data_IF_730255839015
#
_entry.id   IF_730255839015
#
_cell.length_a   1.000
_cell.length_b   1.000
_cell.length_c   1.000
_cell.angle_alpha   90.00
_cell.angle_beta   90.00
_cell.angle_gamma   90.00
#
_symmetry.space_group_name_H-M   'P 1'
#
loop_
_entity.id
_entity.type
_entity.pdbx_description
1 polymer ?
#
# COMPACT_ATOMS: atom_id res chain seq x y z
N UNK A 1 38.33 1.49 -27.73
CA UNK A 1 38.03 2.49 -26.02
C UNK A 1 37.84 0.94 -25.00
N UNK A 2 38.22 0.80 -24.32
CA UNK A 2 37.96 -0.17 -23.69
C UNK A 2 36.15 -0.29 -23.24
N UNK A 3 35.48 -1.41 -23.85
CA UNK A 3 33.88 -1.14 -23.27
C UNK A 3 33.70 -1.15 -21.67
N UNK A 4 33.11 -0.21 -21.37
CA UNK A 4 32.74 0.52 -19.86
C UNK A 4 31.76 -1.20 -19.45
N UNK A 5 32.38 -2.13 -18.71
CA UNK A 5 31.27 -3.06 -17.81
C UNK A 5 30.34 -2.89 -17.42
N UNK A 6 30.35 -1.48 -16.36
CA UNK A 6 29.43 -1.21 -15.36
C UNK A 6 28.20 -0.75 -16.80
N UNK A 7 28.44 0.04 -17.43
CA UNK A 7 27.46 0.50 -18.56
C UNK A 7 26.81 -0.30 -18.93
N UNK A 8 27.61 -1.49 -19.79
CA UNK A 8 27.30 -2.27 -20.40
C UNK A 8 26.04 -3.30 -19.75
N UNK A 9 26.20 -3.91 -18.33
CA UNK A 9 25.95 -4.47 -17.30
C UNK A 9 24.71 -3.29 -17.17
N UNK A 10 24.88 -2.22 -16.98
CA UNK A 10 23.57 -1.49 -16.60
C UNK A 10 22.40 -1.69 -18.06
N UNK A 11 23.13 -1.43 -18.99
CA UNK A 11 22.09 -1.90 -19.73
C UNK A 11 21.71 -3.24 -19.92
N UNK A 12 22.22 -4.43 -20.17
CA UNK A 12 21.53 -5.52 -20.15
C UNK A 12 20.58 -5.59 -19.09
N UNK A 13 21.24 -5.16 -18.01
CA UNK A 13 19.54 -5.27 -16.57
C UNK A 13 18.53 -4.51 -16.74
N UNK A 14 18.10 -3.02 -17.75
CA UNK A 14 17.22 -2.59 -17.91
C UNK A 14 16.39 -3.04 -18.66
N UNK A 15 17.41 -3.29 -20.66
CA UNK A 15 16.60 -3.83 -20.86
C UNK A 15 15.91 -5.49 -21.42
N UNK A 16 17.28 -6.23 -20.95
CA UNK A 16 16.65 -7.34 -20.72
C UNK A 16 16.68 -8.41 -19.35
N UNK A 17 17.30 -8.39 -18.49
CA UNK A 17 17.03 -8.92 -17.55
C UNK A 17 15.96 -8.59 -16.33
N UNK A 18 15.74 -7.11 -16.56
CA UNK A 18 14.39 -6.77 -15.78
C UNK A 18 13.24 -7.39 -16.45
N UNK A 19 12.76 -6.91 -17.72
CA UNK A 19 11.88 -6.82 -18.81
C UNK A 19 11.17 -8.39 -18.62
N UNK A 20 12.52 -8.94 -19.14
CA UNK A 20 12.04 -10.79 -19.88
C UNK A 20 12.15 -12.02 -18.90
N UNK A 21 13.59 -11.82 -17.75
CA UNK A 21 13.98 -12.86 -16.68
C UNK A 21 12.94 -12.48 -15.58
N UNK A 22 13.28 -11.30 -15.15
CA UNK A 22 12.75 -11.07 -13.42
C UNK A 22 11.19 -10.71 -13.84
N UNK A 23 10.48 -10.36 -15.23
CA UNK A 23 9.15 -9.96 -15.30
C UNK A 23 8.52 -8.99 -14.40
N UNK A 24 9.86 -7.93 -14.65
CA UNK A 24 8.95 -6.72 -13.70
C UNK A 24 8.12 -5.77 -14.41
N UNK A 25 7.51 -4.89 -13.95
CA UNK A 25 6.21 -4.33 -14.40
C UNK A 25 6.93 -2.85 -14.80
N UNK A 26 6.32 -2.37 -15.93
CA UNK A 26 6.55 -0.96 -16.79
C UNK A 26 7.44 -0.31 -15.51
N UNK A 27 5.80 0.17 -14.28
CA UNK A 27 5.99 0.65 -13.13
C UNK A 27 7.59 0.84 -12.49
N UNK A 28 8.06 -0.40 -12.07
CA UNK A 28 8.69 -0.98 -11.32
C UNK A 28 10.06 -0.49 -12.14
N UNK A 29 10.31 -0.80 -13.36
CA UNK A 29 11.50 -0.48 -14.05
C UNK A 29 11.43 0.65 -14.44
N UNK A 30 10.62 1.97 -14.77
CA UNK A 30 10.45 3.13 -14.45
C UNK A 30 10.74 3.75 -13.17
N UNK A 31 10.62 2.93 -12.30
CA UNK A 31 10.92 3.59 -10.48
C UNK A 31 12.47 3.24 -10.49
N UNK A 32 13.20 2.24 -11.22
CA UNK A 32 14.40 1.76 -10.91
C UNK A 32 15.01 2.86 -12.03
N UNK A 33 14.79 2.95 -13.11
CA UNK A 33 15.48 4.13 -13.79
C UNK A 33 15.77 5.21 -13.54
N UNK A 34 14.49 6.04 -12.75
CA UNK A 34 14.50 7.23 -12.14
C UNK A 34 15.63 7.17 -10.93
N UNK A 35 15.47 6.12 -10.33
CA UNK A 35 16.44 5.92 -8.75
C UNK A 35 18.03 5.88 -9.65
N UNK A 36 18.34 5.60 -10.55
CA UNK A 36 19.52 5.54 -11.26
C UNK A 36 19.61 6.90 -11.67
N UNK A 37 18.85 7.54 -12.33
CA UNK A 37 19.01 9.03 -12.74
C UNK A 37 19.27 9.72 -11.34
N UNK A 38 18.67 9.73 -10.31
CA UNK A 38 19.30 10.58 -8.73
C UNK A 38 20.89 9.94 -8.34
N UNK A 39 21.02 8.90 -9.16
CA UNK A 39 22.37 8.11 -8.50
C UNK A 39 23.59 8.94 -9.61
N UNK A 40 22.93 9.14 -10.63
CA UNK A 40 24.11 9.56 -11.43
C UNK A 40 24.41 11.22 -11.41
N UNK A 41 22.99 11.51 -10.82
CA UNK A 41 23.01 12.78 -10.75
C UNK A 41 23.84 13.29 -9.24
N UNK A 42 23.90 12.60 -7.93
CA UNK A 42 24.63 12.19 -7.36
C UNK A 42 26.49 12.58 -8.05
N UNK A 43 26.54 11.20 -8.66
CA UNK A 43 28.39 11.31 -8.90
C UNK A 43 28.75 12.27 -9.59
N UNK A 44 27.75 13.20 -10.45
CA UNK A 44 27.70 13.97 -11.20
C UNK A 44 28.51 15.31 -10.17
N UNK A 45 27.14 15.78 -9.61
CA UNK A 45 26.88 17.02 -8.68
C UNK A 45 28.35 16.88 -7.59
N UNK A 46 28.63 15.41 -6.82
CA UNK A 46 29.22 15.34 -5.57
C UNK A 46 30.81 15.01 -5.86
N UNK A 47 30.58 13.73 -6.45
CA UNK A 47 31.82 13.22 -7.25
C UNK A 47 32.71 13.84 -8.19
N UNK A 48 32.23 14.20 -9.31
CA UNK A 48 32.48 15.18 -10.43
C UNK A 48 32.66 13.78 -11.23
N UNK A 49 32.00 12.35 -11.25
CA UNK A 49 32.35 11.66 -11.99
C UNK A 49 31.08 11.52 -13.12
N UNK A 50 31.53 11.51 -14.35
CA UNK A 50 30.46 11.91 -15.57
C UNK A 50 29.70 10.11 -15.37
N UNK A 51 28.40 10.38 -16.08
CA UNK A 51 27.70 8.51 -16.04
C UNK A 51 28.83 7.58 -16.92
N UNK A 52 29.31 8.31 -18.47
CA UNK A 52 30.29 7.83 -19.07
C UNK A 52 31.07 7.29 -18.35
N UNK A 53 31.76 7.47 -17.26
CA UNK A 53 33.28 6.99 -16.71
C UNK A 53 33.00 6.47 -15.28
N UNK A 54 31.84 6.09 -14.98
CA UNK A 54 31.38 5.08 -13.61
C UNK A 54 31.80 3.55 -13.88
N UNK A 55 32.77 3.28 -12.90
CA UNK A 55 32.86 1.61 -13.01
C UNK A 55 32.58 1.19 -11.38
N UNK A 56 32.82 0.01 -10.84
CA UNK A 56 32.44 -0.77 -9.88
C UNK A 56 33.60 -0.05 -8.68
N UNK A 57 34.92 0.13 -9.56
CA UNK A 57 35.86 1.15 -8.48
C UNK A 57 34.97 2.08 -7.34
N UNK A 58 34.48 3.11 -8.35
CA UNK A 58 34.07 3.88 -7.55
C UNK A 58 33.12 4.03 -6.60
N UNK A 59 32.22 2.49 -6.78
CA UNK A 59 31.25 2.09 -5.50
C UNK A 59 31.70 1.52 -4.49
N UNK A 60 32.27 2.47 -3.10
CA UNK A 60 32.53 2.41 -2.33
C UNK A 60 31.88 2.35 -0.77
N UNK A 61 32.10 1.74 0.22
CA UNK A 61 31.00 2.25 0.94
C UNK A 61 30.93 3.11 1.75
N UNK A 62 31.51 4.04 1.47
CA UNK A 62 32.16 5.71 1.93
C UNK A 62 30.84 6.80 0.92
N UNK A 63 30.81 5.95 -0.65
CA UNK A 63 30.52 6.55 -1.35
C UNK A 63 28.69 6.49 -1.04
N UNK A 64 28.31 5.01 -0.93
CA UNK A 64 26.59 4.72 -0.52
C UNK A 64 26.10 5.01 0.92
N UNK A 65 27.06 5.85 2.05
CA UNK A 65 27.01 6.55 2.87
C UNK A 65 26.79 7.93 2.69
N UNK A 66 27.70 8.54 1.92
CA UNK A 66 27.63 9.87 1.23
C UNK A 66 26.61 10.17 0.34
N UNK A 67 25.80 9.21 -0.20
CA UNK A 67 24.44 9.29 -1.28
C UNK A 67 23.16 9.22 -0.19
N UNK A 68 23.25 8.41 0.71
CA UNK A 68 22.15 8.76 1.64
C UNK A 68 22.12 10.00 2.27
N UNK A 69 23.46 10.40 2.73
CA UNK A 69 23.42 11.85 3.05
C UNK A 69 23.02 12.44 2.52
N UNK A 70 23.52 12.96 1.42
CA UNK A 70 23.05 14.14 -0.17
C UNK A 70 21.57 13.61 -0.02
N UNK A 71 21.63 12.20 -0.31
CA UNK A 71 19.96 12.12 -0.88
C UNK A 71 18.65 12.95 0.60
N UNK A 72 19.09 12.47 2.15
CA UNK A 72 18.44 12.96 2.88
C UNK A 72 18.79 14.52 3.17
N UNK A 73 19.71 14.84 3.04
CA UNK A 73 19.96 16.36 4.18
C UNK A 73 20.13 17.88 2.74
N UNK A 74 20.41 17.31 1.64
CA UNK A 74 20.18 18.26 0.17
C UNK A 74 19.37 18.00 -0.55
N UNK A 75 18.43 17.02 -0.64
CA UNK A 75 17.59 16.51 -1.45
C UNK A 75 16.26 16.98 -0.85
N UNK A 76 16.50 16.52 0.40
CA UNK A 76 15.18 16.39 1.45
C UNK A 76 14.09 15.32 1.27
N UNK A 77 14.86 14.07 0.71
CA UNK A 77 14.13 12.33 0.51
C UNK A 77 13.28 12.66 1.70
N UNK A 78 12.42 11.81 1.85
CA UNK A 78 11.41 10.76 2.95
C UNK A 78 12.88 9.78 3.24
N UNK A 79 12.59 8.98 3.80
CA UNK A 79 13.62 8.14 4.47
C UNK A 79 13.03 6.71 3.85
N UNK A 80 11.57 6.63 3.05
CA UNK A 80 11.23 5.45 2.34
C UNK A 80 11.97 5.94 0.88
N UNK A 81 11.38 7.15 0.26
CA UNK A 81 12.63 7.38 -0.76
C UNK A 81 13.82 6.99 -0.38
N UNK A 82 14.78 7.26 -0.06
CA UNK A 82 16.04 7.25 0.03
C UNK A 82 15.91 5.18 0.19
N UNK A 83 15.19 4.48 0.91
CA UNK A 83 15.45 3.16 0.78
C UNK A 83 15.02 2.54 -0.40
N UNK A 84 13.76 3.19 -1.18
CA UNK A 84 13.77 2.74 -2.18
C UNK A 84 14.91 2.75 -3.56
N UNK A 85 15.64 4.06 -3.80
CA UNK A 85 16.58 4.38 -3.98
C UNK A 85 17.94 3.66 -4.02
N UNK A 86 18.43 2.88 -2.74
CA UNK A 86 19.00 1.83 -2.62
C UNK A 86 18.79 0.81 -2.90
N UNK A 87 17.42 0.20 -2.63
CA UNK A 87 17.17 -1.37 -3.07
C UNK A 87 16.90 -1.36 -4.51
N UNK A 88 16.50 -0.41 -5.50
CA UNK A 88 16.89 -0.18 -6.73
C UNK A 88 18.30 -0.44 -7.21
N UNK A 89 19.36 0.21 -6.66
CA UNK A 89 20.82 0.27 -6.68
C UNK A 89 21.42 -1.19 -6.24
N UNK A 90 21.18 -1.90 -5.21
CA UNK A 90 21.14 -3.37 -4.40
C UNK A 90 20.66 -4.14 -5.52
N UNK A 91 19.39 -4.04 -6.28
CA UNK A 91 19.29 -5.09 -7.09
C UNK A 91 19.46 -5.18 -8.06
N UNK A 92 20.22 -3.98 -8.80
CA UNK A 92 21.23 -3.92 -9.75
C UNK A 92 22.54 -4.72 -10.09
N UNK A 93 22.77 -4.08 -8.31
CA UNK A 93 24.99 -4.81 -8.18
C UNK A 93 24.11 -6.12 -7.70
N UNK A 94 23.35 -6.45 -7.28
CA UNK A 94 23.08 -8.36 -7.05
C UNK A 94 23.23 -9.03 -8.33
N UNK A 95 22.43 -8.16 -9.59
CA UNK A 95 22.35 -8.93 -10.79
C UNK A 95 23.91 -8.92 -11.21
N UNK A 96 24.75 -7.90 -11.30
CA UNK A 96 25.93 -7.79 -11.65
C UNK A 96 26.70 -7.92 -11.10
N UNK A 97 26.73 -8.51 -9.59
CA UNK A 97 27.87 -9.61 -8.63
C UNK A 97 27.68 -11.09 -9.63
N UNK A 98 26.68 -11.79 -9.64
CA UNK A 98 26.68 -12.38 -10.43
C UNK A 98 27.35 -12.87 -11.59
N UNK A 99 27.73 -12.07 -12.21
CA UNK A 99 28.22 -12.17 -13.45
C UNK A 99 29.34 -11.44 -14.26
N UNK A 100 30.12 -10.48 -13.14
CA UNK A 100 31.65 -9.79 -13.05
C UNK A 100 32.30 -9.58 -11.56
N UNK A 101 33.14 -10.24 -11.52
CA UNK A 101 34.03 -10.02 -9.53
C UNK A 101 33.70 -8.82 -9.42
N UNK A 102 34.42 -7.71 -10.26
CA UNK A 102 34.51 -6.34 -9.42
C UNK A 102 32.94 -5.76 -9.16
N UNK A 103 32.01 -6.36 -9.24
CA UNK A 103 30.84 -6.31 -8.86
C UNK A 103 30.55 -6.57 -7.24
N UNK A 104 31.06 -7.77 -6.85
CA UNK A 104 30.72 -7.90 -5.77
C UNK A 104 31.38 -7.47 -4.69
N UNK A 105 32.03 -6.42 -4.02
CA UNK A 105 32.60 -5.40 -3.38
C UNK A 105 31.47 -4.37 -3.37
N UNK A 106 31.33 -3.94 -4.20
CA UNK A 106 29.82 -2.62 -4.15
C UNK A 106 28.65 -3.71 -4.46
N UNK A 107 28.27 -4.69 -4.15
CA UNK A 107 27.24 -5.35 -3.77
C UNK A 107 26.76 -5.34 -2.36
N UNK A 108 28.21 -5.89 -1.47
CA UNK A 108 27.98 -5.64 -0.40
C UNK A 108 28.19 -4.29 0.45
N UNK A 109 28.65 -3.67 -0.32
CA UNK A 109 29.07 -2.01 0.13
C UNK A 109 27.54 -1.75 0.38
N UNK A 110 26.46 -1.97 -0.81
CA UNK A 110 25.20 -1.16 -0.80
C UNK A 110 24.36 -1.73 0.12
N UNK A 111 24.21 -3.11 0.11
CA UNK A 111 24.02 -4.08 1.43
C UNK A 111 23.81 -3.55 3.10
N UNK A 112 25.63 -3.57 3.48
CA UNK A 112 26.01 -3.01 4.79
C UNK A 112 25.38 -1.32 4.70
N UNK A 113 25.11 -0.78 4.04
CA UNK A 113 24.88 0.61 3.81
C UNK A 113 23.96 1.35 5.41
N UNK A 114 24.06 2.01 5.92
CA UNK A 114 23.36 2.01 7.10
C UNK A 114 22.03 2.55 6.72
N UNK A 115 20.19 2.22 6.29
CA UNK A 115 19.18 2.77 5.49
C UNK A 115 19.01 3.68 6.50
N UNK A 116 18.17 4.91 6.42
CA UNK A 116 17.86 5.89 7.42
C UNK A 116 16.07 4.81 8.03
N UNK A 117 16.07 5.18 9.18
CA UNK A 117 14.69 3.74 9.62
C UNK A 117 13.79 4.89 9.39
N UNK A 118 12.46 4.40 8.12
CA UNK A 118 11.35 4.72 7.84
C UNK A 118 10.24 4.56 8.81
N UNK A 119 9.59 5.75 9.99
CA UNK A 119 8.87 5.70 11.01
C UNK A 119 7.42 4.70 10.29
N UNK A 120 6.93 3.43 10.91
CA UNK A 120 5.87 3.19 10.82
C UNK A 120 4.78 4.12 9.99
N UNK A 121 4.61 4.34 8.86
CA UNK A 121 3.92 5.73 8.50
C UNK A 121 2.01 5.16 9.18
N UNK A 122 1.12 5.67 10.21
CA UNK A 122 -0.04 6.16 10.50
C UNK A 122 -0.58 6.14 9.09
N UNK A 123 -1.28 4.90 8.82
CA UNK A 123 -2.14 5.03 7.75
C UNK A 123 -3.60 6.07 7.79
N UNK A 124 -3.98 7.27 6.95
CA UNK A 124 -5.01 7.77 7.18
C UNK A 124 -6.26 6.37 6.43
N UNK A 125 -6.98 6.45 7.07
CA UNK A 125 -8.55 6.09 6.84
C UNK A 125 -9.70 6.90 7.43
N UNK A 126 -11.11 6.35 6.84
CA UNK A 126 -12.54 7.13 7.71
C UNK A 126 -12.89 6.31 8.71
N UNK A 127 -13.38 7.38 8.92
CA UNK A 127 -14.54 6.38 10.35
C UNK A 127 -15.58 5.88 9.39
N UNK A 128 -16.72 5.15 10.08
CA UNK A 128 -17.77 4.91 9.41
C UNK A 128 -18.37 6.30 9.01
N UNK A 129 -18.42 7.30 9.73
CA UNK A 129 -19.31 8.38 10.00
C UNK A 129 -18.60 8.91 8.71
N UNK A 130 -17.66 9.28 8.63
CA UNK A 130 -17.07 10.04 7.21
C UNK A 130 -17.13 9.30 6.34
N UNK A 131 -16.79 8.35 6.32
CA UNK A 131 -17.41 7.32 4.60
C UNK A 131 -18.81 7.63 4.32
N UNK A 132 -19.25 7.71 5.30
CA UNK A 132 -21.37 7.66 4.77
C UNK A 132 -21.45 9.15 4.42
N UNK A 133 -20.37 10.43 5.25
CA UNK A 133 -20.58 11.75 4.74
C UNK A 133 -19.83 11.38 3.68
N UNK A 134 -18.95 11.17 3.21
CA UNK A 134 -18.22 11.79 1.62
C UNK A 134 -19.39 10.71 0.67
N UNK A 135 -19.69 9.27 0.81
CA UNK A 135 -19.93 9.17 -0.42
C UNK A 135 -21.47 9.53 -0.65
N UNK A 136 -22.38 10.61 0.22
CA UNK A 136 -23.20 11.07 0.45
C UNK A 136 -22.85 12.70 -0.69
N UNK A 137 -21.75 13.04 -0.68
CA UNK A 137 -21.58 14.28 -1.47
C UNK A 137 -21.92 14.45 -3.14
N UNK A 138 -21.70 13.54 -3.69
CA UNK A 138 -21.62 12.97 -4.91
C UNK A 138 -23.07 13.71 -5.70
N UNK A 139 -23.50 15.03 -6.35
CA UNK A 139 -24.42 15.18 -6.71
C UNK A 139 -24.93 14.31 -7.95
N UNK A 140 -26.16 13.98 -7.85
CA UNK A 140 -26.59 12.61 -9.08
C UNK A 140 -27.21 13.59 -10.30
N UNK A 141 -27.26 14.99 -10.12
CA UNK A 141 -27.99 15.87 -11.01
C UNK A 141 -26.62 16.31 -11.54
N UNK A 142 -25.70 16.96 -10.98
CA UNK A 142 -24.27 17.24 -11.59
C UNK A 142 -24.06 15.75 -12.72
N UNK A 143 -23.12 16.30 -14.35
CA UNK A 143 -23.02 15.61 -14.84
C UNK A 143 -22.08 14.18 -14.43
N UNK A 144 -20.83 14.44 -13.70
CA UNK A 144 -20.14 13.41 -13.56
C UNK A 144 -20.57 12.55 -12.38
N UNK A 145 -21.63 13.61 -11.65
CA UNK A 145 -21.97 12.96 -10.16
C UNK A 145 -22.79 11.42 -9.81
N UNK A 146 -23.37 11.46 -10.69
CA UNK A 146 -23.79 9.67 -10.72
C UNK A 146 -22.78 8.73 -10.82
N UNK A 147 -21.80 9.05 -11.63
CA UNK A 147 -20.49 8.07 -12.10
C UNK A 147 -19.11 7.78 -11.04
N UNK A 148 -19.31 9.29 -10.18
CA UNK A 148 -18.54 9.58 -8.82
C UNK A 148 -19.03 8.91 -7.85
N UNK A 149 -20.49 9.08 -7.95
CA UNK A 149 -21.55 8.18 -6.60
C UNK A 149 -20.66 6.84 -6.80
N UNK A 150 -21.21 6.54 -7.74
CA UNK A 150 -20.58 4.55 -8.23
C UNK A 150 -19.61 4.10 -8.25
N UNK A 151 -19.26 4.96 -8.44
CA UNK A 151 -17.36 5.08 -8.41
C UNK A 151 -16.82 4.98 -6.85
N UNK A 152 -16.73 5.86 -6.31
CA UNK A 152 -16.41 6.29 -4.74
C UNK A 152 -16.86 4.69 -3.92
N UNK A 153 -18.18 4.59 -4.45
CA UNK A 153 -19.08 3.13 -3.56
C UNK A 153 -18.85 1.71 -3.92
N UNK A 154 -17.75 1.86 -4.96
CA UNK A 154 -17.44 0.62 -5.57
C UNK A 154 -16.08 0.48 -4.76
N UNK A 155 -15.48 1.60 -5.03
CA UNK A 155 -13.72 2.01 -4.45
C UNK A 155 -14.04 1.13 -2.78
N UNK A 156 -14.73 2.10 -2.42
CA UNK A 156 -14.94 1.68 -0.84
C UNK A 156 -15.39 -0.19 -0.22
N UNK A 157 -16.39 -0.30 -1.38
CA UNK A 157 -16.83 -1.75 -0.63
C UNK A 157 -16.24 -2.66 -1.38
N UNK A 158 -15.49 -2.63 -2.44
CA UNK A 158 -14.82 -3.85 -3.10
C UNK A 158 -13.09 -4.00 -2.20
N UNK A 159 -12.70 -2.34 -1.59
CA UNK A 159 -11.44 -2.05 -1.36
C UNK A 159 -10.31 -2.10 -2.08
N UNK A 160 -11.03 -1.81 -3.51
CA UNK A 160 -9.81 -2.55 -4.83
C UNK A 160 -8.70 -1.06 -4.96
N UNK A 161 -7.42 -1.25 -5.47
CA UNK A 161 -6.84 -0.60 -5.73
C UNK A 161 -6.98 0.28 -6.78
N UNK A 162 -6.45 1.84 -7.05
CA UNK A 162 -6.64 2.73 -8.03
C UNK A 162 -6.57 1.95 -9.20
N UNK A 163 -5.54 1.23 -9.36
CA UNK A 163 -5.04 0.75 -10.84
C UNK A 163 -6.38 -0.57 -11.34
N UNK A 164 -6.71 -1.20 -9.76
CA UNK A 164 -7.61 -2.65 -10.29
C UNK A 164 -8.92 -1.80 -10.30
N UNK A 165 -9.12 -0.76 -10.00
CA UNK A 165 -10.86 -0.10 -10.38
C UNK A 165 -10.70 0.79 -12.00
N UNK A 166 -9.56 1.29 -12.14
CA UNK A 166 -9.59 1.44 -13.38
C UNK A 166 -9.38 0.50 -14.79
N UNK A 167 -8.96 -1.46 -14.18
CA UNK A 167 -8.99 -1.92 -15.32
C UNK A 167 -10.73 -2.90 -14.76
N UNK A 168 -11.35 -2.34 -14.14
CA UNK A 168 -12.85 -3.30 -14.05
C UNK A 168 -13.47 -3.00 -15.22
N UNK A 169 -13.70 -4.68 -16.39
CA UNK A 169 -14.69 -4.49 -16.91
C UNK A 169 -16.39 -4.68 -16.70
N UNK A 170 -16.80 -4.42 -17.57
CA UNK A 170 -17.98 -5.31 -17.77
C UNK A 170 -18.61 -6.49 -16.88
N UNK A 171 -17.43 -7.30 -18.09
CA UNK A 171 -17.35 -9.24 -17.66
C UNK A 171 -16.45 -9.51 -16.82
N UNK A 172 -16.10 -8.76 -15.62
CA UNK A 172 -15.92 -9.08 -14.48
C UNK A 172 -16.99 -8.99 -13.29
N UNK A 173 -18.40 -8.40 -13.74
CA UNK A 173 -19.52 -8.27 -12.79
C UNK A 173 -20.06 -9.90 -12.39
N UNK A 174 -19.78 -10.31 -11.63
CA UNK A 174 -20.63 -11.73 -11.68
C UNK A 174 -22.43 -11.64 -10.15
N UNK A 175 -23.41 -11.35 -11.64
CA UNK A 175 -24.53 -11.20 -10.28
C UNK A 175 -25.25 -12.38 -10.00
N UNK A 176 -24.59 -12.79 -9.27
CA UNK A 176 -24.87 -14.19 -8.44
C UNK A 176 -25.59 -13.50 -6.92
N UNK A 177 -25.89 -14.15 -6.30
CA UNK A 177 -26.60 -13.13 -4.99
C UNK A 177 -24.75 -13.90 -4.00
N UNK A 178 -24.24 -13.34 -2.91
CA UNK A 178 -24.16 -12.02 -3.12
C UNK A 178 -23.18 -11.38 -4.67
N UNK A 179 -23.57 -10.32 -5.06
CA UNK A 179 -22.85 -9.83 -6.17
C UNK A 179 -21.62 -9.76 -6.19
N UNK A 180 -20.40 -10.14 -6.66
CA UNK A 180 -18.85 -10.01 -6.78
C UNK A 180 -18.45 -9.32 -8.14
N UNK A 181 -17.52 -8.66 -7.84
CA UNK A 181 -16.22 -8.90 -8.83
C UNK A 181 -15.05 -9.57 -8.40
N UNK A 182 -14.62 -9.59 -10.25
CA UNK A 182 -13.58 -10.25 -9.95
C UNK A 182 -12.52 -9.25 -10.16
N UNK A 183 -11.79 -9.15 -9.36
CA UNK A 183 -10.42 -8.15 -9.05
C UNK A 183 -9.31 -8.59 -9.90
N UNK A 184 -8.50 -7.92 -10.56
CA UNK A 184 -7.11 -8.72 -11.52
C UNK A 184 -6.23 -7.75 -10.85
N UNK A 185 -5.57 -8.28 -9.74
CA UNK A 185 -4.17 -8.34 -9.16
C UNK A 185 -3.00 -8.13 -9.53
N UNK A 186 -1.88 -7.85 -9.03
CA UNK A 186 -0.66 -7.46 -9.60
C UNK A 186 -0.23 -9.50 -9.88
N UNK A 187 0.29 -9.88 -10.82
CA UNK A 187 0.95 -10.71 -11.32
C UNK A 187 -0.10 -11.50 -11.96
N UNK A 188 -1.02 -11.34 -12.20
CA UNK A 188 -2.06 -12.37 -12.76
C UNK A 188 -3.06 -12.53 -11.74
N UNK A 189 -2.88 -12.62 -10.42
CA UNK A 189 -3.63 -12.69 -9.17
C UNK A 189 -5.29 -12.70 -9.69
N UNK A 190 -6.10 -13.26 -9.25
CA UNK A 190 -7.39 -12.99 -9.46
C UNK A 190 -8.03 -13.45 -8.27
N UNK A 191 -8.70 -12.45 -7.79
CA UNK A 191 -9.37 -12.61 -6.81
C UNK A 191 -11.29 -11.61 -6.50
N UNK A 192 -12.07 -12.97 -6.00
CA UNK A 192 -13.57 -12.25 -6.23
C UNK A 192 -14.20 -11.52 -4.97
N UNK A 193 -14.21 -10.70 -5.21
CA UNK A 193 -14.83 -9.74 -3.52
C UNK A 193 -16.29 -9.59 -4.07
N UNK A 194 -16.97 -10.21 -2.96
CA UNK A 194 -18.79 -9.95 -3.02
C UNK A 194 -18.77 -8.07 -2.43
N UNK A 195 -19.40 -7.34 -3.15
CA UNK A 195 -20.38 -5.73 -2.57
C UNK A 195 -21.92 -6.47 -2.16
N UNK A 196 -21.69 -5.17 -1.27
CA UNK A 196 -23.48 -4.82 -1.25
C UNK A 196 -24.19 -4.80 -2.10
N UNK A 197 -25.72 -5.15 -1.84
CA UNK A 197 -26.92 -5.13 -2.45
C UNK A 197 -26.87 -3.26 -2.94
N UNK A 198 -26.60 -2.88 -1.96
CA UNK A 198 -27.07 -0.94 -2.94
C UNK A 198 -25.68 -0.90 -3.45
N UNK A 199 -24.18 -1.12 -3.42
CA UNK A 199 -23.64 -1.10 -4.57
C UNK A 199 -24.03 -1.59 -5.67
N UNK A 200 -24.56 -2.68 -5.80
CA UNK A 200 -24.85 -3.53 -6.57
C UNK A 200 -25.77 -3.37 -7.43
N UNK A 201 -27.07 -2.53 -6.88
CA UNK A 201 -28.09 -1.97 -7.40
C UNK A 201 -27.21 -0.62 -7.87
N UNK A 202 -26.56 0.19 -7.27
CA UNK A 202 -26.17 1.74 -8.40
C UNK A 202 -25.35 1.17 -9.35
N UNK A 203 -24.68 0.05 -9.39
CA UNK A 203 -24.03 -0.77 -10.64
C UNK A 203 -24.49 -0.90 -11.55
N UNK A 204 -26.03 -1.64 -11.45
CA UNK A 204 -26.64 -1.76 -12.31
C UNK A 204 -27.55 -0.72 -12.98
N UNK A 205 -27.88 -0.24 -12.50
CA UNK A 205 -28.00 1.90 -12.43
C UNK A 205 -27.18 2.22 -13.63
N UNK A 206 -25.88 2.10 -12.82
CA UNK A 206 -24.51 2.94 -14.00
C UNK A 206 -24.59 2.44 -14.98
N UNK A 207 -24.42 0.94 -15.77
CA UNK A 207 -24.57 -0.02 -16.56
C UNK A 207 -25.08 0.34 -17.25
N UNK A 208 -26.53 0.45 -16.97
CA UNK A 208 -27.84 0.62 -18.10
C UNK A 208 -27.83 2.22 -18.17
N UNK A 209 -27.20 2.97 -17.55
CA UNK A 209 -26.94 4.66 -18.05
C UNK A 209 -26.07 4.53 -19.34
N UNK A 210 -25.31 3.68 -19.21
CA UNK A 210 -23.87 3.77 -20.18
C UNK A 210 -25.36 2.94 -21.25
N UNK A 211 -25.72 2.21 -21.56
CA UNK A 211 -26.41 1.29 -22.53
C UNK A 211 -25.70 -0.25 -22.63
N UNK A 212 -24.67 -0.29 -21.56
CA UNK A 212 -24.00 -1.44 -21.31
C UNK A 212 -24.85 -3.14 -21.56
N UNK A 213 -24.79 -3.92 -22.33
CA UNK A 213 -25.56 -5.34 -22.22
C UNK A 213 -24.53 -5.91 -22.09
N UNK A 214 -24.75 -7.74 -22.01
CA UNK A 214 -23.88 -8.74 -22.72
C UNK A 214 -22.62 -8.80 -23.26
N UNK A 215 -23.18 -8.08 -24.24
CA UNK A 215 -22.35 -7.79 -25.61
C UNK A 215 -20.87 -7.29 -24.85
N UNK A 216 -21.22 -6.46 -23.87
CA UNK A 216 -19.99 -5.27 -23.45
C UNK A 216 -19.30 -5.82 -22.68
N UNK A 217 -18.61 -7.28 -22.41
CA UNK A 217 -17.76 -7.90 -21.39
C UNK A 217 -16.58 -6.95 -21.28
N UNK A 218 -15.94 -6.76 -22.43
CA UNK A 218 -14.56 -6.19 -22.67
C UNK A 218 -14.35 -4.89 -22.07
N UNK A 219 -15.88 -3.77 -22.44
CA UNK A 219 -15.26 -2.36 -22.13
C UNK A 219 -15.05 -2.34 -20.45
N UNK A 220 -14.64 -1.07 -20.09
CA UNK A 220 -14.85 -0.47 -19.28
C UNK A 220 -15.34 0.17 -18.17
N UNK A 221 -16.23 -0.58 -17.23
CA UNK A 221 -17.16 0.40 -16.45
C UNK A 221 -16.86 1.48 -15.81
N UNK A 222 -15.41 2.31 -15.74
CA UNK A 222 -15.94 3.97 -15.19
C UNK A 222 -14.88 4.20 -16.15
N UNK A 223 -15.09 5.14 -17.02
CA UNK A 223 -14.92 6.00 -18.37
C UNK A 223 -14.10 7.27 -17.39
N UNK A 224 -13.11 8.14 -18.24
CA UNK A 224 -12.86 9.04 -17.93
C UNK A 224 -14.01 10.80 -18.84
N UNK A 225 -13.54 11.69 -18.02
CA UNK A 225 -14.55 12.79 -18.88
C UNK A 225 -14.60 12.44 -20.15
N UNK A 226 -13.46 12.04 -20.69
CA UNK A 226 -13.65 12.11 -22.52
C UNK A 226 -13.91 10.92 -22.93
N UNK A 227 -14.39 10.07 -21.94
CA UNK A 227 -15.09 8.62 -22.49
C UNK A 227 -14.15 7.61 -22.67
N UNK A 228 -13.30 7.81 -22.36
CA UNK A 228 -11.61 6.84 -22.16
C UNK A 228 -11.76 6.49 -21.16
N UNK A 229 -10.43 5.01 -20.90
CA UNK A 229 -10.51 4.56 -19.97
C UNK A 229 -9.90 5.58 -19.03
N UNK A 230 -10.10 5.04 -17.16
CA UNK A 230 -9.61 5.74 -16.70
C UNK A 230 -7.79 5.49 -16.09
N UNK A 231 -7.46 6.78 -15.60
CA UNK A 231 -6.45 6.22 -15.42
C UNK A 231 -5.90 6.71 -13.72
N UNK A 232 -5.13 6.24 -12.85
CA UNK A 232 -4.96 6.18 -11.76
C UNK A 232 -4.96 7.83 -10.99
N UNK A 233 -4.37 8.74 -11.98
CA UNK A 233 -4.43 9.87 -12.05
C UNK A 233 -5.65 10.77 -11.84
N UNK A 234 -6.78 10.12 -12.67
CA UNK A 234 -8.01 10.36 -12.48
C UNK A 234 -8.86 9.76 -11.53
N UNK A 235 -8.50 8.88 -10.42
CA UNK A 235 -8.78 8.20 -9.45
C UNK A 235 -9.08 9.36 -8.35
N UNK A 236 -6.84 9.33 -8.47
CA UNK A 236 -6.64 10.77 -6.86
C UNK A 236 -7.32 11.59 -7.38
N UNK A 237 -7.60 12.09 -8.45
CA UNK A 237 -8.63 13.73 -8.79
C UNK A 237 -9.85 13.57 -7.82
N UNK A 238 -10.66 12.40 -8.52
CA UNK A 238 -11.70 11.94 -7.80
C UNK A 238 -11.47 12.09 -6.20
N UNK A 239 -11.00 11.79 -6.38
CA UNK A 239 -10.75 11.03 -4.27
C UNK A 239 -10.65 12.43 -3.82
N UNK A 240 -9.53 13.42 -4.04
CA UNK A 240 -9.00 14.66 -3.76
C UNK A 240 -10.20 15.64 -3.96
N UNK A 241 -11.14 15.59 -5.02
CA UNK A 241 -12.20 16.30 -5.10
C UNK A 241 -13.02 16.26 -3.80
N UNK A 242 -13.75 15.48 -3.14
CA UNK A 242 -14.50 15.05 -2.72
C UNK A 242 -13.88 15.18 -1.59
N UNK A 243 -12.92 14.51 -0.61
CA UNK A 243 -12.14 14.77 0.45
C UNK A 243 -11.98 15.98 0.90
N UNK A 244 -11.39 16.81 -0.40
CA UNK A 244 -11.55 18.50 -0.36
C UNK A 244 -12.76 19.58 -0.10
N UNK A 245 -14.30 18.47 -0.69
CA UNK A 245 -15.12 19.13 -0.51
C UNK A 245 -15.60 19.10 1.17
N UNK A 246 -15.26 17.36 1.69
CA UNK A 246 -16.16 16.88 3.41
C UNK A 246 -15.05 17.99 4.06
N UNK A 247 -13.63 18.44 3.93
CA UNK A 247 -12.38 19.04 4.46
C UNK A 247 -13.31 20.14 5.07
N UNK A 248 -13.73 20.71 3.65
CA UNK A 248 -14.88 22.68 3.98
C UNK A 248 -16.10 22.38 4.59
N UNK A 249 -16.78 21.25 4.48
CA UNK A 249 -17.84 21.16 5.10
C UNK A 249 -17.66 21.21 6.22
N UNK A 250 -16.81 19.99 6.71
CA UNK A 250 -16.48 19.32 8.33
C UNK A 250 -15.38 19.44 8.35
N UNK A 251 -14.33 20.32 8.60
CA UNK A 251 -13.20 20.29 8.98
C UNK A 251 -12.41 19.67 10.43
N UNK A 252 -13.22 19.61 11.25
CA UNK A 252 -13.76 18.96 12.20
C UNK A 252 -13.60 17.60 12.69
N UNK A 253 -14.07 16.56 10.72
CA UNK A 253 -14.06 15.29 11.06
C UNK A 253 -13.17 15.30 10.20
N UNK A 254 -12.55 15.77 9.28
CA UNK A 254 -11.72 15.13 8.37
C UNK A 254 -10.14 16.23 8.76
N UNK A 255 -9.60 15.64 9.73
CA UNK A 255 -8.69 16.26 10.18
C UNK A 255 -7.03 15.61 9.44
N UNK A 256 -7.68 14.83 8.99
CA UNK A 256 -6.10 13.88 8.13
C UNK A 256 -5.58 15.11 7.73
N UNK A 257 -3.71 15.16 6.77
CA UNK A 257 -3.68 16.03 6.23
C UNK A 257 -3.47 15.18 4.75
N UNK A 258 -3.66 14.13 4.53
CA UNK A 258 -3.82 13.53 3.52
C UNK A 258 -4.62 11.81 3.30
N UNK A 259 -5.12 12.21 2.41
CA UNK A 259 -6.35 11.15 2.39
C UNK A 259 -5.72 10.69 0.45
N UNK A 260 -6.10 9.40 0.72
CA UNK A 260 -5.79 8.49 -0.71
C UNK A 260 -6.86 8.01 -0.90
N UNK A 261 -6.46 7.39 -2.71
CA UNK A 261 -7.32 6.44 -2.74
C UNK A 261 -7.64 5.44 -2.18
N UNK A 262 -5.79 4.99 -1.83
CA UNK A 262 -5.58 3.98 -0.33
C UNK A 262 -6.16 3.98 1.26
N UNK A 263 -7.52 4.87 1.44
CA UNK A 263 -7.52 5.59 2.92
C UNK A 263 -8.89 4.88 2.19
N UNK A 264 -9.56 4.71 1.39
CA UNK A 264 -10.64 3.92 1.35
C UNK A 264 -10.60 2.27 1.21
N UNK A 265 -9.59 2.07 0.99
CA UNK A 265 -9.50 0.31 1.09
C UNK A 265 -9.01 -0.07 2.71
N UNK A 266 -8.01 1.39 3.56
CA UNK A 266 -8.12 1.20 4.64
C UNK A 266 -9.19 1.07 5.51
N UNK A 267 -10.07 2.03 4.97
CA UNK A 267 -10.97 2.25 5.67
C UNK A 267 -11.88 0.96 5.78
N UNK A 268 -12.05 0.23 4.63
CA UNK A 268 -12.81 -1.10 4.57
C UNK A 268 -12.20 -2.15 5.36
N UNK A 269 -10.97 -2.30 5.44
CA UNK A 269 -10.06 -3.01 6.27
C UNK A 269 -10.40 -3.07 7.29
N UNK A 270 -10.29 -1.56 8.03
CA UNK A 270 -10.48 -1.42 9.51
C UNK A 270 -12.02 -1.67 10.07
N UNK A 271 -12.99 -1.01 9.11
CA UNK A 271 -14.38 -1.45 9.33
C UNK A 271 -14.40 -2.58 9.62
N UNK A 272 -14.02 -3.92 8.52
CA UNK A 272 -13.93 -5.31 8.91
C UNK A 272 -13.58 -6.02 10.05
N UNK A 273 -12.52 -4.99 10.31
CA UNK A 273 -11.91 -5.48 12.10
C UNK A 273 -12.92 -5.23 12.98
N UNK A 274 -13.29 -4.09 12.81
CA UNK A 274 -14.26 -3.49 13.95
C UNK A 274 -15.33 -4.19 13.90
N UNK A 275 -16.16 -4.79 12.58
CA UNK A 275 -16.75 -5.74 12.68
C UNK A 275 -16.71 -7.45 13.60
N UNK A 276 -15.44 -7.43 13.37
CA UNK A 276 -15.17 -8.95 14.39
C UNK A 276 -14.66 -9.55 13.01
N UNK A 277 -14.48 -9.44 11.71
CA UNK A 277 -13.86 -10.25 10.23
C UNK A 277 -12.76 -10.38 10.83
N UNK A 278 -12.38 -12.01 10.94
CA UNK A 278 -10.88 -12.61 11.22
C UNK A 278 -9.76 -11.87 9.79
N UNK A 279 -8.80 -11.82 10.15
CA UNK A 279 -7.63 -10.91 9.83
C UNK A 279 -7.40 -11.71 8.77
N UNK A 280 -7.70 -13.02 8.71
CA UNK A 280 -7.29 -14.16 7.43
C UNK A 280 -8.41 -13.84 6.56
N UNK A 281 -9.59 -13.69 6.68
CA UNK A 281 -10.67 -13.75 5.79
C UNK A 281 -10.04 -11.91 5.03
N UNK A 282 -10.08 -11.02 5.11
CA UNK A 282 -9.58 -9.56 5.28
C UNK A 282 -8.29 -9.67 4.52
N UNK A 283 -7.40 -10.53 4.42
CA UNK A 283 -5.94 -10.70 3.77
C UNK A 283 -6.56 -11.03 2.48
N UNK A 284 -7.27 -11.98 2.11
CA UNK A 284 -8.40 -12.76 1.19
C UNK A 284 -8.63 -11.90 0.74
N UNK A 285 -9.71 -10.96 1.19
CA UNK A 285 -10.30 -9.97 0.64
C UNK A 285 -9.92 -8.93 -0.43
N UNK A 286 -8.38 -8.51 0.33
CA UNK A 286 -7.66 -7.41 0.20
C UNK A 286 -6.84 -7.78 -1.03
N UNK A 287 -6.57 -9.44 -0.83
CA UNK A 287 -5.37 -9.86 -2.12
C UNK A 287 -3.96 -9.41 -1.55
N UNK A 288 -3.84 -9.27 -0.42
CA UNK A 288 -2.56 -9.36 0.59
C UNK A 288 -1.65 -10.69 0.24
N UNK A 289 -0.37 -10.55 -0.14
CA UNK A 289 0.42 -11.72 -0.18
C UNK A 289 0.38 -12.43 0.96
N UNK A 290 0.85 -11.39 2.16
CA UNK A 290 1.56 -11.98 3.41
C UNK A 290 0.74 -11.09 4.66
N UNK A 291 0.40 -11.79 5.55
CA UNK A 291 -0.43 -11.55 6.16
C UNK A 291 0.05 -10.12 7.43
N UNK A 292 0.79 -9.92 7.08
CA UNK A 292 2.08 -8.87 8.18
C UNK A 292 1.28 -7.50 7.05
N UNK A 293 1.17 -7.57 6.20
CA UNK A 293 0.64 -6.39 5.32
C UNK A 293 -0.82 -6.30 5.87
N UNK A 294 -1.53 -6.96 6.66
CA UNK A 294 -2.93 -6.98 7.36
C UNK A 294 -3.12 -6.53 8.76
N UNK A 295 -1.88 -7.45 9.50
CA UNK A 295 -1.50 -7.32 10.87
C UNK A 295 -2.04 -5.60 11.13
N UNK A 296 -1.25 -4.40 10.81
CA UNK A 296 -1.39 -3.09 10.62
C UNK A 296 -3.15 -2.58 10.97
N UNK A 297 -3.69 -3.34 10.43
CA UNK A 297 -5.19 -3.15 10.83
C UNK A 297 -5.30 -3.68 11.86
N UNK A 298 -5.03 -4.48 12.26
CA UNK A 298 -5.22 -5.32 13.60
C UNK A 298 -5.01 -4.29 15.24
N UNK A 299 -3.59 -3.54 14.53
CA UNK A 299 -3.61 -2.98 15.83
C UNK A 299 -4.59 -1.48 15.79
N UNK A 300 -4.96 -1.04 14.75
CA UNK A 300 -6.00 -0.12 15.02
C UNK A 300 -7.73 -0.34 15.42
N UNK A 301 -7.87 -1.92 15.14
CA UNK A 301 -8.85 -3.02 15.73
C UNK A 301 -8.78 -3.04 17.13
N UNK A 302 -7.36 -2.94 18.27
CA UNK A 302 -7.32 -3.41 19.03
C UNK A 302 -8.37 -2.29 19.94
N UNK A 303 -7.72 -0.54 19.24
CA UNK A 303 -8.37 0.12 20.32
C UNK A 303 -9.57 0.19 20.42
N UNK A 304 -10.46 -0.14 19.53
CA UNK A 304 -11.98 -0.05 18.98
C UNK A 304 -12.18 -1.18 19.98
N UNK A 305 -11.92 -2.63 19.80
CA UNK A 305 -12.28 -3.81 20.97
C UNK A 305 -11.79 -3.11 22.34
N UNK A 306 -10.82 -2.29 22.75
CA UNK A 306 -10.78 -2.03 23.58
C UNK A 306 -11.67 -0.99 24.66
N UNK A 307 -12.37 -0.17 23.62
CA UNK A 307 -12.76 0.79 23.64
C UNK A 307 -14.20 0.09 24.00
N UNK A 308 -14.84 -1.24 23.02
CA UNK A 308 -15.94 -2.20 23.09
C UNK A 308 -15.88 -2.77 24.59
N UNK A 309 -14.73 -2.99 24.77
CA UNK A 309 -14.66 -3.59 25.86
C UNK A 309 -14.88 -2.82 27.42
N UNK A 310 -14.29 -1.79 27.09
CA UNK A 310 -14.62 -0.90 28.41
C UNK A 310 -16.06 0.00 28.07
N UNK A 311 -16.92 -0.08 27.41
CA UNK A 311 -18.01 0.62 27.10
C UNK A 311 -19.33 -0.61 27.68
N UNK A 312 -18.75 -1.69 28.76
CA UNK A 312 -19.71 -2.97 28.91
C UNK A 312 -20.73 -3.49 27.97
N UNK A 313 -20.57 -3.34 26.71
CA UNK A 313 -21.11 -3.83 25.75
C UNK A 313 -20.73 -5.50 25.19
N UNK A 314 -19.88 -5.94 26.11
CA UNK A 314 -19.68 -7.59 26.38
C UNK A 314 -20.51 -7.51 27.53
N UNK A 315 -20.87 -8.89 27.79
CA UNK A 315 -21.65 -9.36 28.90
C UNK A 315 -20.60 -9.36 30.14
N UNK A 316 -20.42 -8.62 31.16
CA UNK A 316 -19.64 -9.00 32.16
C UNK A 316 -19.74 -10.76 32.93
N UNK A 317 -18.75 -11.29 32.40
CA UNK A 317 -18.93 -12.93 33.34
C UNK A 317 -19.25 -12.38 34.97
N UNK A 318 -20.05 -12.03 35.95
CA UNK A 318 -19.85 -12.00 37.17
C UNK A 318 -19.03 -13.14 38.09
N UNK A 319 -17.75 -13.28 38.15
CA UNK A 319 -17.09 -14.37 38.40
C UNK A 319 -17.28 -13.46 39.94
N UNK A 320 -17.97 -14.28 41.00
CA UNK A 320 -18.02 -14.59 42.37
C UNK A 320 -15.94 -15.09 42.77
N UNK A 321 -15.44 -13.99 42.23
CA UNK A 321 -13.74 -14.73 42.53
C UNK A 321 -13.94 -15.37 44.31
N UNK A 322 -13.75 -16.66 44.43
CA UNK A 322 -14.07 -17.45 45.08
C UNK A 322 -12.78 -16.99 46.06
N UNK A 323 -13.49 -16.51 47.52
CA UNK A 323 -12.41 -15.92 48.23
C UNK A 323 -11.33 -17.34 48.85
N UNK A 324 -10.49 -17.61 48.16
CA UNK A 324 -9.38 -18.69 48.39
C UNK A 324 -8.86 -18.32 49.46
N UNK A 325 -9.62 -18.63 50.77
CA UNK A 325 -8.63 -18.81 52.03
C UNK A 325 -7.59 -19.67 52.18
N UNK A 326 -6.69 -18.59 52.06
CA UNK A 326 -4.98 -19.66 51.90
C UNK A 326 -5.20 -19.67 52.95
N UNK A 327 -5.00 -21.52 52.83
CA UNK A 327 -5.03 -23.05 53.50
C UNK A 327 -3.51 -22.40 52.97
N UNK A 328 -2.45 -22.59 54.06
CA UNK A 328 -1.32 -22.13 54.86
C UNK A 328 -0.71 -23.27 53.75
N UNK A 329 -0.06 -22.98 52.76
CA UNK A 329 1.00 -23.61 52.27
C UNK A 329 2.23 -22.85 52.41
N UNK A 330 2.94 -23.41 53.82
CA UNK A 330 4.29 -22.73 53.79
C UNK A 330 5.24 -22.86 52.76
N UNK A 331 6.16 -21.77 52.60
CA UNK A 331 6.81 -21.48 51.14
C UNK A 331 7.64 -22.13 51.90
N UNK A 332 8.41 -23.39 51.22
CA UNK A 332 10.00 -24.32 51.40
C UNK A 332 10.72 -22.80 51.92
N UNK A 333 11.55 -23.57 53.11
CA UNK A 333 12.77 -22.17 53.98
C UNK A 333 13.53 -21.88 52.64
N UNK A 334 14.31 -22.75 51.85
CA UNK A 334 14.96 -22.57 50.51
C UNK A 334 14.25 -21.06 49.71
N UNK A 335 13.64 -21.33 49.56
CA UNK A 335 12.94 -19.91 48.87
C UNK A 335 12.65 -18.58 49.86
N UNK A 336 12.24 -19.35 51.07
CA UNK A 336 12.48 -17.46 52.07
C UNK A 336 14.36 -17.17 51.85
N UNK A 337 15.02 -18.00 51.70
CA UNK A 337 16.29 -17.47 52.14
C UNK A 337 16.75 -16.74 50.41
N UNK A 338 15.96 -17.84 49.37
CA UNK A 338 16.37 -16.76 48.13
C UNK A 338 15.67 -15.54 48.10
N UNK A 339 14.66 -14.98 48.71
CA UNK A 339 14.15 -13.72 48.89
C UNK A 339 14.90 -12.80 49.80
N UNK A 340 15.53 -13.48 50.03
CA UNK A 340 16.53 -12.28 51.40
C UNK A 340 18.27 -12.02 51.14
N UNK A 341 18.27 -12.62 49.73
CA UNK A 341 19.43 -12.19 49.13
C UNK A 341 19.03 -11.29 47.99
N UNK A 342 18.48 -10.93 47.52
CA UNK A 342 17.77 -9.63 46.30
C UNK A 342 17.69 -8.53 47.49
#
# INVERSE_FOLDING_TARGET
MKKNIFLTQLGDYFDVYLPNIRRASPNTIAAYGYSFSIFFEFLYEVMDVQHTSVTYKHLTPALFDEFILWMTNTKNYSATSVRQRITAISSFLKYASQREMSALKPYTSVMDAKRPNAPQEEFSYFTVNEMKFLLSLPNPQKYLGPRDLVFLSVLYDSAARAQEMCDLRVGDIRFSNPVKLKIHGKGKKEREVPISDEVAELLKYHLKQLGFTNKDKDSYIFLSQTNEKMTTACVRSIVKKYVGLAQKLHPELFVESSYSPHSFRHSKAVHMVEAGVDLIYIRNFLGHEHISTTEIYARVGQEAVTKALTDRRIPKVSATVPKYESAGREIPDFIKKARKNM
#
